data_IF_744877663018
#
_entry.id   IF_744877663018
#
_cell.length_a   1.000
_cell.length_b   1.000
_cell.length_c   1.000
_cell.angle_alpha   90.00
_cell.angle_beta   90.00
_cell.angle_gamma   90.00
#
_symmetry.space_group_name_H-M   'P 1'
#
loop_
_entity.id
_entity.type
_entity.pdbx_description
1 polymer ?
#
# COMPACT_ATOMS: atom_id res chain seq x y z
N UNK A 1 25.12 16.30 31.26
CA UNK A 1 24.08 16.57 32.16
C UNK A 1 24.40 18.08 33.06
N UNK A 2 23.31 18.76 33.25
CA UNK A 2 23.68 20.43 33.72
C UNK A 2 22.33 20.61 34.66
N UNK A 3 22.59 21.20 35.46
CA UNK A 3 21.71 21.75 36.46
C UNK A 3 20.92 22.88 36.37
N UNK A 4 19.51 23.00 36.01
CA UNK A 4 18.70 23.86 35.52
C UNK A 4 17.43 24.66 36.57
N UNK A 5 17.73 25.48 36.42
CA UNK A 5 16.56 26.42 37.74
C UNK A 5 15.90 26.31 37.34
N UNK A 6 14.47 26.09 38.09
CA UNK A 6 13.06 26.89 37.87
C UNK A 6 12.96 28.32 37.83
N UNK A 7 11.86 28.92 37.76
CA UNK A 7 11.14 30.17 38.17
C UNK A 7 11.05 30.18 39.10
N UNK A 8 10.54 29.25 40.49
CA UNK A 8 10.50 29.43 41.67
C UNK A 8 11.83 28.96 42.39
N UNK A 9 13.04 28.89 41.80
CA UNK A 9 14.59 28.82 42.40
C UNK A 9 14.82 26.98 42.82
N UNK A 10 13.88 26.06 42.03
CA UNK A 10 14.06 24.64 42.34
C UNK A 10 15.02 24.53 41.53
N UNK A 11 16.14 23.43 41.99
CA UNK A 11 17.06 22.88 40.60
C UNK A 11 16.92 21.12 40.04
N UNK A 12 16.90 21.39 39.18
CA UNK A 12 16.39 20.20 38.43
C UNK A 12 17.59 19.50 37.76
N UNK A 13 17.98 18.79 37.32
CA UNK A 13 18.70 17.66 36.86
C UNK A 13 18.83 17.30 35.12
N UNK A 14 19.16 18.20 34.48
CA UNK A 14 18.58 17.99 33.40
C UNK A 14 20.17 17.06 32.04
N UNK A 15 19.73 15.71 31.87
CA UNK A 15 20.47 14.73 30.81
C UNK A 15 19.68 14.70 29.88
N UNK A 16 20.89 14.45 28.77
CA UNK A 16 20.33 13.81 27.36
C UNK A 16 21.02 12.61 27.31
N UNK A 17 20.44 11.58 26.40
CA UNK A 17 21.31 10.78 26.21
C UNK A 17 20.73 10.29 24.62
N UNK A 18 21.27 9.48 23.77
CA UNK A 18 20.77 8.96 22.36
C UNK A 18 21.20 7.19 22.79
N UNK A 19 19.76 6.59 22.11
CA UNK A 19 19.86 5.19 21.90
C UNK A 19 20.61 5.39 20.81
N UNK A 20 21.50 4.36 20.51
CA UNK A 20 22.71 4.07 19.20
C UNK A 20 21.49 3.70 17.90
N UNK A 21 21.52 3.89 16.89
CA UNK A 21 20.75 3.60 16.10
C UNK A 21 20.99 2.27 15.54
N UNK A 22 21.71 1.40 16.10
CA UNK A 22 21.93 0.01 16.03
C UNK A 22 20.96 -0.58 17.21
N UNK A 23 20.70 -0.27 17.93
CA UNK A 23 20.25 -0.48 19.10
C UNK A 23 18.52 -0.25 18.83
N UNK A 24 17.87 0.28 17.43
CA UNK A 24 16.69 0.65 17.19
C UNK A 24 16.32 -0.22 16.33
N UNK A 25 15.74 -1.42 16.51
CA UNK A 25 15.24 -2.35 15.86
C UNK A 25 13.84 -3.02 16.33
N UNK A 26 13.08 -3.66 15.42
CA UNK A 26 11.65 -4.12 15.65
C UNK A 26 11.40 -4.88 16.74
N UNK A 27 10.19 -4.58 17.50
CA UNK A 27 9.39 -3.92 17.12
C UNK A 27 9.12 -2.21 17.29
N UNK A 28 10.61 -2.23 18.17
CA UNK A 28 11.05 -0.93 18.80
C UNK A 28 12.60 -0.94 19.28
N UNK A 29 12.46 0.26 20.15
CA UNK A 29 13.00 -0.20 21.63
C UNK A 29 12.32 0.43 22.98
N UNK A 30 12.48 -0.71 23.70
CA UNK A 30 12.40 -0.53 25.31
C UNK A 30 13.70 0.25 26.05
N UNK A 31 13.08 1.25 26.93
CA UNK A 31 14.14 1.44 27.36
C UNK A 31 13.42 2.43 28.83
N UNK A 32 14.20 2.45 30.15
CA UNK A 32 13.96 3.12 31.03
C UNK A 32 14.97 4.09 31.58
N UNK A 33 14.48 4.96 32.46
CA UNK A 33 15.75 6.19 33.34
C UNK A 33 15.69 5.62 34.41
N UNK A 34 17.44 5.59 35.01
CA UNK A 34 17.21 5.21 36.46
C UNK A 34 17.96 6.32 36.91
N UNK A 35 17.29 7.49 37.84
CA UNK A 35 18.33 7.82 38.83
C UNK A 35 18.84 7.02 39.97
N UNK A 36 20.16 7.67 40.11
CA UNK A 36 20.63 7.15 41.39
C UNK A 36 21.26 8.18 42.11
N UNK A 37 21.11 8.17 43.43
CA UNK A 37 21.45 8.92 44.33
C UNK A 37 21.70 8.26 45.86
N UNK A 38 22.96 8.40 45.80
CA UNK A 38 23.96 7.32 47.41
C UNK A 38 23.19 6.16 46.85
N UNK A 39 22.47 5.58 48.29
CA UNK A 39 21.76 4.27 48.20
C UNK A 39 20.57 4.52 47.58
N UNK A 40 19.60 5.46 47.01
CA UNK A 40 18.03 5.75 46.49
C UNK A 40 18.31 5.41 45.02
N UNK A 41 17.48 4.94 44.85
CA UNK A 41 17.07 4.43 43.19
C UNK A 41 15.37 4.84 42.48
N UNK A 42 15.40 5.24 41.99
CA UNK A 42 14.13 6.02 41.17
C UNK A 42 14.21 5.71 39.72
N UNK A 43 13.17 5.04 39.15
CA UNK A 43 12.72 4.48 37.58
C UNK A 43 11.53 5.13 36.96
N UNK A 44 11.54 5.41 35.91
CA UNK A 44 11.21 5.87 35.12
C UNK A 44 10.80 5.56 34.07
N UNK A 45 9.54 4.80 33.50
CA UNK A 45 8.23 4.91 34.24
C UNK A 45 8.09 3.81 35.53
N UNK A 46 7.84 4.70 36.53
CA UNK A 46 7.52 4.20 37.81
C UNK A 46 7.01 2.74 38.08
N UNK A 47 6.78 1.83 37.27
CA UNK A 47 6.65 0.39 38.17
C UNK A 47 6.88 -0.30 39.18
N UNK A 48 6.70 0.34 40.26
CA UNK A 48 6.88 -0.63 42.08
C UNK A 48 6.72 -1.74 41.64
N UNK A 49 7.06 -2.79 41.03
CA UNK A 49 6.89 -3.74 41.63
C UNK A 49 8.00 -5.03 40.87
N UNK A 50 9.31 -5.25 41.08
CA UNK A 50 10.09 -6.07 40.52
C UNK A 50 10.52 -6.21 38.93
N UNK A 51 9.81 -6.37 37.96
CA UNK A 51 9.53 -6.26 36.48
C UNK A 51 9.82 -4.65 36.34
N UNK A 52 11.13 -4.42 35.63
CA UNK A 52 11.03 -2.86 35.35
C UNK A 52 10.15 -2.53 33.81
N UNK A 53 9.12 -1.67 34.34
CA UNK A 53 8.16 -1.25 33.12
C UNK A 53 8.84 -0.09 32.15
N UNK A 54 9.45 -0.91 30.63
CA UNK A 54 10.06 0.12 30.10
C UNK A 54 9.31 0.71 29.45
N UNK A 55 9.49 2.32 29.27
CA UNK A 55 8.85 3.17 27.94
C UNK A 55 9.23 2.57 26.76
N UNK A 56 7.80 2.12 25.92
CA UNK A 56 8.14 1.43 24.72
C UNK A 56 7.66 2.53 23.17
N UNK A 57 9.15 2.75 22.45
CA UNK A 57 9.00 3.48 21.62
C UNK A 57 9.13 2.91 20.20
N UNK A 58 7.87 2.37 19.88
CA UNK A 58 7.64 1.79 18.16
C UNK A 58 8.54 2.14 17.57
N UNK A 59 9.15 1.70 16.43
CA UNK A 59 9.62 2.27 15.05
C UNK A 59 8.52 1.85 14.22
N UNK A 60 7.61 2.97 13.91
CA UNK A 60 7.12 3.14 12.52
C UNK A 60 7.60 2.69 11.63
N UNK A 61 7.37 1.81 10.95
CA UNK A 61 7.98 1.46 9.93
C UNK A 61 7.18 0.85 8.47
N UNK A 62 6.08 1.36 8.54
CA UNK A 62 4.94 0.80 8.01
C UNK A 62 5.75 0.77 6.38
N UNK A 63 5.12 -0.38 5.44
CA UNK A 63 5.86 -0.01 3.82
C UNK A 63 5.12 1.17 3.79
N UNK A 64 5.71 2.14 2.42
CA UNK A 64 5.18 3.15 1.57
C UNK A 64 5.10 2.33 0.31
N UNK A 65 4.04 2.72 -0.30
CA UNK A 65 3.86 1.94 -1.59
C UNK A 65 3.52 2.98 -3.14
N UNK A 66 4.11 3.16 -4.04
CA UNK A 66 4.21 4.06 -4.55
C UNK A 66 3.58 3.37 -5.88
N UNK A 67 2.24 3.98 -6.72
CA UNK A 67 2.03 2.58 -8.07
C UNK A 67 1.58 3.92 -8.89
N UNK A 68 1.86 3.40 -10.20
CA UNK A 68 1.62 4.23 -11.19
C UNK A 68 0.16 3.73 -11.65
N UNK A 69 -1.39 4.41 -11.95
CA UNK A 69 -2.69 3.42 -12.50
C UNK A 69 -2.27 2.77 -13.72
N UNK A 70 -3.10 1.73 -14.10
CA UNK A 70 -3.15 1.35 -15.71
C UNK A 70 -4.55 1.98 -15.85
N UNK A 71 -4.64 2.76 -16.61
CA UNK A 71 -6.12 3.19 -16.20
C UNK A 71 -6.91 2.86 -17.93
N UNK A 72 -6.27 2.38 -18.79
CA UNK A 72 -6.52 1.89 -19.89
C UNK A 72 -6.15 0.90 -20.13
N UNK A 73 -6.86 -0.40 -20.94
CA UNK A 73 -6.65 -1.56 -21.85
C UNK A 73 -7.68 -2.04 -22.64
N UNK A 74 -7.11 -3.03 -23.49
CA UNK A 74 -8.19 -3.62 -24.56
C UNK A 74 -8.83 -4.66 -23.78
N UNK A 75 -9.73 -5.05 -24.04
CA UNK A 75 -10.99 -6.34 -23.00
C UNK A 75 -10.34 -7.92 -23.98
N UNK A 76 -10.25 -8.23 -23.05
CA UNK A 76 -9.77 -9.74 -22.43
C UNK A 76 -8.33 -10.13 -22.71
N UNK A 77 -7.77 -8.55 -22.63
CA UNK A 77 -6.15 -8.76 -22.35
C UNK A 77 -5.34 -8.47 -21.29
N UNK A 78 -4.82 -9.38 -20.87
CA UNK A 78 -4.18 -9.33 -19.55
C UNK A 78 -2.98 -8.27 -19.28
N UNK A 79 -2.65 -7.69 -18.62
CA UNK A 79 -2.47 -6.11 -18.16
C UNK A 79 -0.94 -6.60 -16.95
N UNK A 80 0.72 -6.19 -16.54
CA UNK A 80 1.16 -6.04 -15.55
C UNK A 80 0.37 -4.91 -14.74
N UNK A 81 0.62 -4.96 -13.30
CA UNK A 81 0.24 -3.78 -12.66
C UNK A 81 1.76 -3.98 -11.81
N UNK A 82 2.50 -2.97 -11.43
CA UNK A 82 3.49 -3.06 -10.56
C UNK A 82 3.65 -1.61 -9.39
N UNK A 83 4.30 -1.85 -8.52
CA UNK A 83 4.86 -1.15 -7.17
C UNK A 83 5.88 -0.90 -6.93
N UNK A 84 6.43 0.14 -6.35
CA UNK A 84 7.84 0.42 -5.65
C UNK A 84 6.91 0.54 -4.42
N UNK A 85 8.14 0.09 -3.57
CA UNK A 85 7.60 -0.14 -1.80
C UNK A 85 9.00 -0.04 -1.45
N UNK A 86 8.65 0.94 -0.13
CA UNK A 86 9.71 0.97 0.87
C UNK A 86 9.55 -0.17 1.82
N UNK A 87 10.81 -0.85 2.22
CA UNK A 87 11.05 -2.05 3.54
C UNK A 87 11.81 -1.52 4.50
N UNK A 88 11.40 -1.23 5.58
CA UNK A 88 12.23 -0.83 6.50
C UNK A 88 13.39 -1.60 6.97
N UNK A 89 12.55 -3.02 6.99
CA UNK A 89 13.53 -4.19 7.27
C UNK A 89 14.03 -5.04 6.70
N UNK A 90 14.54 -4.57 5.06
CA UNK A 90 15.32 -5.16 4.30
C UNK A 90 14.20 -6.13 3.31
N UNK A 91 12.95 -6.52 4.09
CA UNK A 91 12.19 -7.57 3.21
C UNK A 91 10.29 -6.88 3.25
N UNK A 92 9.63 -7.28 2.38
CA UNK A 92 8.03 -7.31 2.52
C UNK A 92 7.85 -7.92 1.81
N UNK A 93 6.92 -8.56 1.95
CA UNK A 93 5.73 -9.14 0.59
C UNK A 93 4.61 -8.40 0.00
N UNK A 94 4.25 -8.63 -0.94
CA UNK A 94 3.14 -7.12 -1.69
C UNK A 94 2.26 -8.56 -2.21
N UNK A 95 1.12 -8.51 -2.53
CA UNK A 95 -0.37 -8.99 -2.81
C UNK A 95 -1.24 -8.27 -3.64
N UNK A 96 -1.48 -8.13 -5.01
CA UNK A 96 -2.66 -7.80 -5.73
C UNK A 96 -3.93 -8.57 -5.32
N UNK A 97 -4.71 -7.68 -4.62
CA UNK A 97 -6.04 -7.79 -5.21
C UNK A 97 -6.61 -7.58 -6.40
N UNK A 98 -7.52 -8.38 -7.14
CA UNK A 98 -8.09 -7.56 -8.44
C UNK A 98 -9.33 -8.35 -8.86
N UNK A 99 -10.39 -7.78 -9.09
CA UNK A 99 -11.65 -8.30 -9.35
C UNK A 99 -12.33 -7.29 -11.49
N UNK A 100 -13.22 -8.09 -11.80
CA UNK A 100 -14.05 -7.58 -12.89
C UNK A 100 -15.05 -6.62 -11.99
N UNK A 101 -14.88 -5.42 -12.42
CA UNK A 101 -15.55 -4.39 -12.01
C UNK A 101 -17.46 -4.48 -12.16
N UNK A 102 -17.68 -4.71 -10.83
CA UNK A 102 -18.79 -4.68 -10.51
C UNK A 102 -19.99 -3.21 -11.25
N UNK A 103 -21.17 -3.91 -11.71
CA UNK A 103 -21.94 -2.46 -11.96
C UNK A 103 -22.51 -1.54 -11.60
N UNK A 104 -22.32 -1.72 -10.18
CA UNK A 104 -22.42 -0.67 -9.54
C UNK A 104 -21.56 -0.95 -8.17
N UNK A 105 -21.74 0.47 -7.73
CA UNK A 105 -19.97 0.89 -6.89
C UNK A 105 -19.93 -0.29 -5.77
N UNK A 106 -19.16 -0.67 -5.20
CA UNK A 106 -19.22 -1.32 -4.24
C UNK A 106 -18.00 -1.38 -3.05
N UNK A 107 -17.93 -1.51 -1.87
CA UNK A 107 -16.74 -1.58 -1.30
C UNK A 107 -15.49 -2.29 -1.31
N UNK A 108 -14.55 -1.90 -0.85
CA UNK A 108 -13.14 -2.67 -1.25
C UNK A 108 -12.55 -2.86 0.14
N UNK A 109 -12.95 -4.10 0.86
CA UNK A 109 -13.05 -4.06 1.95
C UNK A 109 -12.31 -5.83 1.54
N UNK A 110 -10.32 -5.44 1.83
CA UNK A 110 -9.27 -6.46 1.70
C UNK A 110 -10.04 -8.15 1.89
N UNK A 111 -10.82 -8.28 2.63
CA UNK A 111 -11.35 -9.87 3.35
C UNK A 111 -12.28 -10.31 2.03
N UNK A 112 -12.72 -8.92 1.20
CA UNK A 112 -14.33 -9.72 0.38
C UNK A 112 -14.16 -10.95 -0.41
N UNK A 113 -14.68 -12.19 -0.33
CA UNK A 113 -14.58 -13.14 -1.30
C UNK A 113 -14.83 -13.08 -2.55
N UNK A 114 -15.34 -11.79 -3.10
CA UNK A 114 -15.44 -11.54 -4.82
C UNK A 114 -13.60 -10.98 -5.38
N UNK A 115 -12.96 -10.33 -5.09
CA UNK A 115 -11.80 -10.53 -5.12
C UNK A 115 -10.87 -12.18 -4.95
N UNK A 116 -10.04 -11.65 -6.44
CA UNK A 116 -8.81 -13.21 -6.82
C UNK A 116 -7.50 -12.18 -5.68
N UNK A 117 -7.04 -12.75 -5.32
CA UNK A 117 -5.87 -12.50 -4.70
C UNK A 117 -4.16 -12.89 -5.24
N UNK A 118 -2.82 -12.42 -5.60
CA UNK A 118 -2.31 -12.80 -6.16
C UNK A 118 -1.20 -12.37 -5.55
N UNK A 119 0.26 -13.39 -4.93
CA UNK A 119 1.33 -13.08 -4.91
C UNK A 119 2.38 -11.91 -5.91
N UNK A 120 2.79 -10.61 -5.36
CA UNK A 120 3.22 -10.45 -6.43
C UNK A 120 4.93 -10.33 -6.68
N UNK A 121 5.39 -10.81 -7.90
CA UNK A 121 6.66 -10.90 -7.32
C UNK A 121 7.93 -10.06 -7.87
N UNK A 122 8.80 -10.07 -7.11
CA UNK A 122 10.38 -8.95 -7.58
C UNK A 122 10.59 -8.98 -8.83
N UNK A 123 10.72 -7.65 -8.95
CA UNK A 123 10.99 -7.61 -10.50
C UNK A 123 12.30 -7.01 -10.95
N UNK A 124 12.83 -5.86 -9.62
CA UNK A 124 13.92 -5.25 -9.99
C UNK A 124 14.50 -5.61 -8.61
N UNK A 125 16.04 -5.91 -7.99
CA UNK A 125 16.56 -6.07 -6.86
C UNK A 125 16.23 -4.90 -6.12
N UNK A 126 16.73 -5.49 -4.80
CA UNK A 126 15.95 -4.07 -3.77
C UNK A 126 16.94 -3.47 -3.29
N UNK A 127 16.71 -1.56 -3.68
CA UNK A 127 17.88 -0.65 -3.99
C UNK A 127 18.17 -0.01 -2.59
N UNK A 128 19.34 0.14 -1.44
CA UNK A 128 19.31 0.99 -0.21
C UNK A 128 18.69 2.38 -0.51
N UNK A 129 17.85 2.75 0.32
CA UNK A 129 17.71 3.84 0.54
C UNK A 129 18.37 4.49 2.06
N UNK A 130 19.49 5.08 2.16
CA UNK A 130 19.95 5.24 2.91
C UNK A 130 19.75 4.32 4.30
N UNK A 131 19.06 5.43 5.32
CA UNK A 131 18.40 5.01 6.98
C UNK A 131 16.90 4.43 6.71
N UNK A 132 16.63 4.37 5.94
CA UNK A 132 15.09 4.38 5.36
C UNK A 132 14.81 2.66 5.26
N UNK A 133 15.85 1.75 4.66
CA UNK A 133 15.45 0.49 4.88
C UNK A 133 15.84 0.38 2.74
N UNK A 134 15.40 -0.53 2.14
CA UNK A 134 15.20 -0.72 1.02
C UNK A 134 13.84 -0.53 0.08
N UNK A 135 14.58 -0.28 -1.53
CA UNK A 135 13.08 -0.15 -2.34
C UNK A 135 12.82 -1.29 -2.92
N UNK A 136 11.96 -1.98 -3.25
CA UNK A 136 11.65 -2.99 -3.91
C UNK A 136 10.40 -2.94 -4.91
N UNK A 137 11.10 -3.43 -6.40
CA UNK A 137 9.55 -3.10 -6.91
C UNK A 137 8.81 -4.71 -7.48
N UNK A 138 7.88 -4.31 -7.17
CA UNK A 138 6.77 -5.76 -7.28
C UNK A 138 6.26 -5.71 -8.55
N UNK A 139 6.09 -6.59 -9.20
CA UNK A 139 4.85 -6.77 -10.41
C UNK A 139 3.95 -8.56 -10.20
N UNK A 140 2.80 -7.94 -10.73
CA UNK A 140 1.76 -8.92 -11.11
C UNK A 140 1.24 -8.94 -12.50
N UNK A 141 0.60 -10.21 -12.96
CA UNK A 141 -0.51 -9.84 -14.49
C UNK A 141 -1.84 -9.95 -13.65
N UNK A 142 -2.37 -9.35 -13.79
CA UNK A 142 -3.73 -9.21 -14.24
C UNK A 142 -3.98 -10.10 -15.42
N UNK A 143 -5.27 -11.39 -15.11
CA UNK A 143 -5.15 -12.28 -16.57
C UNK A 143 -6.49 -11.36 -17.21
N UNK A 144 -6.26 -11.88 -18.34
CA UNK A 144 -6.99 -11.22 -19.36
C UNK A 144 -8.87 -11.43 -19.17
N UNK A 145 -9.25 -12.71 -18.71
CA UNK A 145 -10.37 -13.60 -18.40
C UNK A 145 -11.18 -12.34 -17.46
N UNK A 146 -10.49 -11.45 -16.69
CA UNK A 146 -11.29 -10.61 -15.58
C UNK A 146 -11.27 -9.77 -15.94
N UNK A 147 -10.55 -8.76 -16.93
CA UNK A 147 -10.85 -7.31 -18.22
C UNK A 147 -12.15 -7.40 -18.96
N UNK A 148 -13.06 -7.46 -18.44
CA UNK A 148 -14.23 -7.35 -19.42
C UNK A 148 -14.48 -5.99 -19.87
N UNK A 149 -15.89 -5.51 -20.46
CA UNK A 149 -16.22 -4.17 -20.89
C UNK A 149 -16.05 -3.25 -19.63
N UNK A 150 -16.80 -3.76 -18.52
CA UNK A 150 -17.08 -2.84 -17.26
C UNK A 150 -15.84 -2.40 -16.70
N UNK A 151 -14.61 -3.17 -17.01
CA UNK A 151 -12.99 -2.85 -16.57
C UNK A 151 -12.75 -3.31 -15.34
N UNK A 152 -11.49 -3.29 -14.41
CA UNK A 152 -11.41 -3.89 -13.49
C UNK A 152 -10.42 -3.33 -11.91
N UNK A 153 -11.06 -3.62 -10.76
CA UNK A 153 -10.94 -2.75 -9.84
C UNK A 153 -9.50 -3.81 -9.25
N UNK A 154 -8.57 -3.20 -8.97
CA UNK A 154 -7.61 -3.82 -8.35
C UNK A 154 -7.12 -2.87 -6.92
N UNK A 155 -6.45 -3.18 -5.84
CA UNK A 155 -5.72 -2.85 -4.88
C UNK A 155 -4.55 -3.77 -4.47
N UNK A 156 -3.66 -3.10 -3.50
CA UNK A 156 -2.51 -3.77 -3.16
C UNK A 156 -2.43 -3.88 -1.76
N UNK A 157 -1.98 -5.09 -1.25
CA UNK A 157 -1.80 -4.80 0.29
C UNK A 157 -0.53 -5.32 0.37
N UNK A 158 0.57 -4.63 1.64
CA UNK A 158 2.18 -5.05 1.49
C UNK A 158 2.39 -4.96 2.58
N UNK A 159 2.85 -6.08 3.18
CA UNK A 159 2.85 -7.14 4.57
C UNK A 159 4.62 -6.23 4.97
N UNK A 160 5.29 -5.86 5.82
CA UNK A 160 6.58 -5.66 6.28
C UNK A 160 6.69 -4.94 7.07
N UNK A 161 7.66 -5.84 8.44
CA UNK A 161 8.34 -4.88 9.36
C UNK A 161 6.85 -4.96 10.46
N UNK A 162 6.55 -6.09 10.84
CA UNK A 162 5.37 -5.74 11.59
C UNK A 162 4.26 -4.70 11.28
N UNK A 163 4.30 -4.46 9.88
CA UNK A 163 3.07 -3.80 9.88
C UNK A 163 2.51 -4.17 8.06
N UNK A 164 1.13 -3.84 7.85
CA UNK A 164 0.72 -3.72 6.95
C UNK A 164 -0.09 -2.54 6.13
N UNK A 165 0.30 -2.41 4.81
CA UNK A 165 0.06 -1.21 4.24
C UNK A 165 -1.15 -1.50 2.88
N UNK A 166 -1.67 -0.39 2.79
CA UNK A 166 -2.48 -0.44 1.75
C UNK A 166 -2.55 0.67 0.64
N UNK A 167 -2.65 0.20 -0.89
CA UNK A 167 -2.67 1.21 -1.64
C UNK A 167 -4.43 0.46 -2.85
N UNK A 168 -4.99 1.74 -3.39
CA UNK A 168 -4.86 2.99 -2.67
C UNK A 168 -5.56 2.96 -1.08
N UNK A 169 -4.34 3.33 -0.75
CA UNK A 169 -5.33 3.83 0.96
C UNK A 169 -3.98 4.05 1.99
N UNK A 170 -4.75 4.04 3.23
CA UNK A 170 -3.53 4.37 4.24
C UNK A 170 -2.59 3.29 4.86
N UNK A 171 -1.41 3.45 4.77
CA UNK A 171 -0.41 2.56 5.62
C UNK A 171 -0.28 1.93 6.92
N UNK A 172 -2.00 2.21 7.37
CA UNK A 172 -1.82 1.86 9.00
C UNK A 172 -3.06 1.00 8.77
N UNK A 173 -3.41 -0.09 9.03
CA UNK A 173 -4.70 -0.95 9.32
C UNK A 173 -5.18 -0.80 10.42
N UNK A 174 -5.56 0.85 10.84
CA UNK A 174 -6.43 1.39 11.61
C UNK A 174 -7.81 0.35 11.48
N UNK A 175 -8.59 -0.39 11.96
CA UNK A 175 -9.84 -1.17 11.36
C UNK A 175 -10.60 0.44 11.86
N UNK A 176 -10.83 1.78 12.46
CA UNK A 176 -11.43 3.01 12.55
C UNK A 176 -11.52 3.80 11.09
N UNK A 177 -10.36 3.54 10.36
CA UNK A 177 -9.90 3.98 9.19
C UNK A 177 -10.67 3.53 8.03
N UNK A 178 -11.23 4.12 7.30
CA UNK A 178 -11.89 4.08 5.97
C UNK A 178 -11.48 2.98 5.33
N UNK A 179 -11.89 1.85 4.79
CA UNK A 179 -11.81 0.45 3.78
C UNK A 179 -10.75 1.25 2.94
N UNK A 180 -9.89 0.22 2.48
CA UNK A 180 -8.93 1.04 1.66
C UNK A 180 -9.64 1.09 0.35
N UNK A 181 -9.39 1.71 -0.69
CA UNK A 181 -10.34 1.82 -1.52
C UNK A 181 -9.72 1.45 -2.94
N UNK A 182 -9.96 1.08 -4.09
CA UNK A 182 -9.63 0.13 -5.45
C UNK A 182 -9.20 1.47 -6.39
N UNK A 183 -8.05 1.22 -7.47
CA UNK A 183 -7.58 1.71 -8.32
C UNK A 183 -8.76 0.48 -9.74
N UNK A 184 -8.96 1.93 -10.99
CA UNK A 184 -10.07 1.29 -11.54
C UNK A 184 -9.78 1.39 -12.75
N UNK A 185 -9.33 -0.14 -13.60
CA UNK A 185 -8.81 0.43 -14.89
C UNK A 185 -10.02 0.38 -16.82
N UNK A 186 -9.95 1.44 -16.90
CA UNK A 186 -11.14 1.46 -17.90
C UNK A 186 -10.87 0.67 -19.17
N UNK A 187 -11.52 -0.50 -19.89
CA UNK A 187 -11.52 -1.18 -20.67
C UNK A 187 -11.73 -0.37 -22.24
N UNK A 188 -10.84 -0.47 -23.13
CA UNK A 188 -11.07 0.20 -24.60
C UNK A 188 -11.95 -0.74 -24.95
N UNK A 189 -13.10 -0.67 -25.22
CA UNK A 189 -13.74 -1.45 -25.95
C UNK A 189 -13.65 -1.46 -27.60
N UNK A 190 -13.08 -2.37 -28.16
CA UNK A 190 -13.12 -2.81 -29.69
C UNK A 190 -14.06 -1.65 -30.59
N UNK A 191 -14.23 -0.86 -31.77
CA UNK A 191 -15.29 -0.67 -32.35
C UNK A 191 -16.05 -1.35 -33.00
N UNK A 192 -17.50 -0.95 -32.68
CA UNK A 192 -18.43 -2.16 -33.27
C UNK A 192 -18.69 -1.92 -34.25
N UNK A 193 -18.76 -2.25 -35.89
CA UNK A 193 -19.09 -1.96 -36.91
C UNK A 193 -20.22 -3.13 -37.22
N UNK A 194 -21.74 -2.18 -37.36
CA UNK A 194 -23.09 -2.84 -37.69
C UNK A 194 -22.99 -1.92 -39.01
N UNK A 195 -23.03 -2.97 -40.42
CA UNK A 195 -23.16 -3.25 -41.82
C UNK A 195 -24.83 -3.67 -41.69
N UNK A 196 -25.55 -3.38 -42.88
CA UNK A 196 -26.54 -3.35 -43.10
C UNK A 196 -26.61 -3.53 -44.87
N UNK A 197 -26.34 -5.06 -45.23
CA UNK A 197 -26.13 -5.43 -46.82
C UNK A 197 -27.26 -4.64 -47.42
N UNK A 198 -27.19 -4.47 -48.72
CA UNK A 198 -27.91 -4.01 -49.05
C UNK A 198 -28.47 -5.43 -50.43
N UNK A 199 -29.95 -6.52 -49.76
CA UNK A 199 -30.02 -7.52 -50.05
C UNK A 199 -30.43 -7.67 -51.82
N UNK A 200 -30.42 -6.36 -52.28
CA UNK A 200 -30.20 -6.47 -53.85
C UNK A 200 -30.40 -5.07 -54.55
N UNK A 201 -29.85 -4.99 -55.57
CA UNK A 201 -29.51 -3.92 -56.42
C UNK A 201 -29.82 -3.72 -57.62
N UNK A 202 -30.66 -3.01 -58.56
CA UNK A 202 -30.57 -3.14 -60.00
C UNK A 202 -29.54 -3.05 -60.70
N UNK A 203 -29.55 -3.05 -61.80
CA UNK A 203 -28.91 -3.12 -63.03
C UNK A 203 -28.20 -1.73 -63.28
N UNK A 204 -27.18 -1.42 -62.83
CA UNK A 204 -26.17 0.30 -63.24
C UNK A 204 -27.23 1.26 -62.45
N UNK A 205 -27.44 0.69 -61.13
CA UNK A 205 -27.69 1.51 -59.68
C UNK A 205 -26.93 1.78 -58.73
N UNK A 206 -26.46 2.98 -58.34
CA UNK A 206 -25.45 3.11 -57.75
C UNK A 206 -26.50 1.69 -55.84
N UNK A 207 -25.42 1.39 -55.42
CA UNK A 207 -26.01 0.77 -54.02
C UNK A 207 -25.48 1.27 -52.85
N UNK A 208 -26.36 1.81 -52.21
CA UNK A 208 -26.50 2.72 -50.76
C UNK A 208 -25.62 1.29 -49.76
N UNK A 209 -24.60 2.02 -49.59
CA UNK A 209 -23.90 1.10 -48.65
C UNK A 209 -23.87 1.79 -47.18
N UNK A 210 -24.52 1.69 -46.11
CA UNK A 210 -24.39 1.76 -45.12
C UNK A 210 -23.92 1.11 -43.78
N UNK A 211 -23.18 1.94 -42.86
CA UNK A 211 -22.49 1.00 -41.70
C UNK A 211 -22.90 1.81 -40.43
N UNK A 212 -22.75 1.86 -39.31
CA UNK A 212 -22.87 2.57 -37.91
C UNK A 212 -21.96 1.95 -37.12
N UNK A 213 -20.69 2.76 -36.79
CA UNK A 213 -19.52 2.31 -35.95
C UNK A 213 -19.95 3.02 -34.80
N UNK A 214 -19.55 2.01 -33.46
CA UNK A 214 -18.80 3.05 -31.96
C UNK A 214 -17.71 3.47 -32.28
N UNK A 215 -17.48 4.58 -31.79
CA UNK A 215 -15.87 4.93 -31.32
C UNK A 215 -16.06 5.49 -30.22
N UNK A 216 -14.92 4.98 -29.21
CA UNK A 216 -14.78 4.68 -28.26
C UNK A 216 -13.58 6.01 -28.01
#
# INVERSE_FOLDING_TARGET
MQLVEDPAGSRALQATGQIPATSVVEPGVEYFIELVAGTTRSTFPSSATAARAAWVVPVDAAPVVTHQPVLFTPADTGYAVRIDVSCPTGGCTATVAYRTSPTTAGTAAWDDPSWTRDAMNVVLASEPIENLGVVTTYEANIPGDFVDIVGVDYLFRVDGGGHTSYAPGTPVADPTLAQPTYFHTHVLEPPRLVHVPAATSPYRTNIPISATATCC
#
